data_IF_373544300806
#
_entry.id   IF_373544300806
#
_cell.length_a   1.000
_cell.length_b   1.000
_cell.length_c   1.000
_cell.angle_alpha   90.00
_cell.angle_beta   90.00
_cell.angle_gamma   90.00
#
_symmetry.space_group_name_H-M   'P 1'
#
loop_
_entity.id
_entity.type
_entity.pdbx_description
1 polymer ?
#
# COMPACT_ATOMS: atom_id res chain seq x y z
N UNK A 1 -4.07 15.79 16.63
CA UNK A 1 -3.66 14.81 15.34
C UNK A 1 -4.02 13.87 15.96
N UNK A 2 -4.82 13.02 14.90
CA UNK A 2 -5.42 12.12 15.38
C UNK A 2 -4.58 10.82 15.24
N UNK A 3 -4.53 10.21 16.12
CA UNK A 3 -3.71 8.91 16.22
C UNK A 3 -3.46 8.27 15.01
N UNK A 4 -2.37 7.64 14.44
CA UNK A 4 -2.54 7.28 13.30
C UNK A 4 -2.85 5.74 13.44
N UNK A 5 -3.87 5.41 13.18
CA UNK A 5 -4.43 4.01 13.67
C UNK A 5 -3.44 2.89 12.13
N UNK A 6 -2.51 2.79 12.64
CA UNK A 6 -1.76 1.56 12.22
C UNK A 6 -2.80 0.45 12.11
N UNK A 7 -3.09 -0.51 11.01
CA UNK A 7 -3.89 -1.62 11.32
C UNK A 7 -3.00 -2.68 9.74
N UNK A 8 -2.41 -3.93 10.41
CA UNK A 8 -1.98 -4.77 9.35
C UNK A 8 -3.42 -5.45 9.15
N UNK A 9 -3.67 -4.88 7.77
CA UNK A 9 -4.91 -5.35 7.17
C UNK A 9 -4.72 -6.96 6.75
N UNK A 10 -5.81 -7.71 6.39
CA UNK A 10 -5.66 -8.81 5.43
C UNK A 10 -6.23 -7.79 3.50
N UNK A 11 -5.47 -8.78 2.91
CA UNK A 11 -5.49 -8.50 1.82
C UNK A 11 -7.08 -8.44 1.17
N UNK A 12 -7.84 -8.93 1.45
CA UNK A 12 -9.04 -8.47 1.37
C UNK A 12 -9.69 -7.28 1.82
N UNK A 13 -9.73 -6.64 2.93
CA UNK A 13 -10.36 -5.24 3.05
C UNK A 13 -10.03 -4.39 1.47
N UNK A 14 -11.39 -4.01 1.38
CA UNK A 14 -11.63 -3.38 0.25
C UNK A 14 -10.75 -2.30 -0.08
N UNK A 15 -10.48 -1.40 0.42
CA UNK A 15 -9.41 -0.21 0.48
C UNK A 15 -7.40 -0.91 -0.55
N UNK A 16 -7.28 -2.04 0.52
CA UNK A 16 -6.13 -3.25 -0.26
C UNK A 16 -6.65 -3.11 -1.86
N UNK A 17 -7.74 -3.60 -1.77
CA UNK A 17 -8.07 -4.30 -3.08
C UNK A 17 -8.48 -3.60 -3.80
N UNK A 18 -8.51 -2.25 -3.50
CA UNK A 18 -8.33 -1.06 -4.71
C UNK A 18 -6.56 -0.98 -4.97
N UNK A 19 -6.01 -0.80 -4.32
CA UNK A 19 -4.95 -0.48 -4.02
C UNK A 19 -3.71 -1.45 -5.14
N UNK A 20 -4.67 -2.53 -4.73
CA UNK A 20 -4.01 -3.92 -5.90
C UNK A 20 -4.26 -3.85 -6.88
N UNK A 21 -4.93 -3.04 -7.53
CA UNK A 21 -5.81 -3.35 -8.68
C UNK A 21 -5.21 -1.65 -9.53
N UNK A 22 -4.09 -1.21 -8.89
CA UNK A 22 -3.06 -0.13 -10.08
C UNK A 22 -2.19 -0.73 -10.54
N UNK A 23 -1.86 -0.57 -11.40
CA UNK A 23 -0.78 -1.30 -12.02
C UNK A 23 0.64 -1.53 -11.16
N UNK A 24 1.01 -0.40 -10.26
CA UNK A 24 1.79 -1.14 -9.21
C UNK A 24 1.22 -1.72 -7.55
N UNK A 25 0.16 -1.89 -7.63
CA UNK A 25 -0.94 -3.28 -6.88
C UNK A 25 -0.38 -4.23 -7.06
N UNK A 26 -0.80 -4.75 -8.85
CA UNK A 26 -0.43 -5.82 -9.42
C UNK A 26 0.65 -6.08 -9.14
N UNK A 27 1.71 -5.50 -10.18
CA UNK A 27 3.09 -5.70 -9.83
C UNK A 27 3.71 -6.19 -8.88
N UNK A 28 3.09 -5.36 -7.55
CA UNK A 28 3.56 -6.10 -6.30
C UNK A 28 3.14 -7.61 -6.09
N UNK A 29 1.78 -7.70 -6.01
CA UNK A 29 1.22 -8.97 -6.10
C UNK A 29 1.84 -9.74 -7.20
N UNK A 30 2.29 -10.08 -8.05
CA UNK A 30 3.41 -10.74 -9.11
C UNK A 30 4.76 -11.19 -8.36
N UNK A 31 5.18 -9.81 -8.23
CA UNK A 31 6.41 -9.92 -7.39
C UNK A 31 6.55 -10.39 -6.23
N UNK A 32 5.75 -10.55 -5.31
CA UNK A 32 5.80 -10.51 -3.61
C UNK A 32 5.72 -12.14 -3.45
N UNK A 33 6.85 -12.37 -2.64
CA UNK A 33 6.15 -14.21 -2.15
C UNK A 33 5.35 -14.04 -0.43
N UNK A 34 5.53 -12.88 0.42
CA UNK A 34 4.83 -12.57 1.42
C UNK A 34 4.46 -11.12 1.38
N UNK A 35 3.35 -10.90 0.45
CA UNK A 35 2.89 -9.30 0.55
C UNK A 35 2.40 -9.08 1.98
N UNK A 36 2.53 -7.91 2.53
CA UNK A 36 2.00 -7.10 3.61
C UNK A 36 1.35 -5.91 3.32
N UNK A 37 0.05 -5.57 3.48
CA UNK A 37 -0.08 -4.21 3.10
C UNK A 37 -0.57 -3.50 4.78
N UNK A 38 -0.27 -2.11 4.70
CA UNK A 38 0.00 -1.45 5.97
C UNK A 38 -1.22 0.26 5.33
N UNK A 39 -1.89 0.10 6.11
CA UNK A 39 -3.00 1.33 5.72
C UNK A 39 -2.62 2.17 6.46
N UNK A 40 -3.00 3.35 6.54
CA UNK A 40 -2.29 5.06 6.84
C UNK A 40 -3.55 5.76 6.36
N UNK A 41 -4.49 6.65 7.24
CA UNK A 41 -5.29 8.00 6.82
C UNK A 41 -4.68 8.88 6.19
N UNK A 42 -5.00 9.34 4.78
CA UNK A 42 -3.79 10.76 4.46
C UNK A 42 -5.08 11.70 3.88
N UNK A 43 -5.40 12.62 4.56
CA UNK A 43 -6.36 14.09 4.11
C UNK A 43 -8.07 13.34 3.68
N UNK A 44 -8.34 13.27 2.65
CA UNK A 44 -9.57 12.61 2.56
C UNK A 44 -9.82 11.19 2.49
N UNK A 45 -8.23 10.49 2.14
CA UNK A 45 -8.41 8.63 1.54
C UNK A 45 -7.94 8.17 2.69
N UNK A 46 -6.79 7.14 1.73
CA UNK A 46 -6.00 6.15 2.69
C UNK A 46 -4.91 5.93 1.68
N UNK A 47 -3.82 5.91 2.63
CA UNK A 47 -2.04 5.36 1.63
C UNK A 47 -1.87 3.82 1.85
N UNK A 48 -2.16 3.54 1.39
CA UNK A 48 -1.60 2.35 1.04
C UNK A 48 -0.46 1.61 1.05
N UNK A 49 0.55 0.74 1.88
CA UNK A 49 2.03 1.09 1.97
C UNK A 49 1.84 -0.73 1.67
N UNK A 50 1.95 -1.29 0.09
CA UNK A 50 1.93 -2.56 -0.14
C UNK A 50 3.88 -3.12 0.09
N UNK A 51 4.28 -3.99 0.72
CA UNK A 51 5.59 -4.16 0.57
C UNK A 51 5.81 -6.08 0.57
N UNK A 52 6.92 -6.45 0.66
CA UNK A 52 6.96 -8.19 0.35
C UNK A 52 8.01 -7.51 2.09
N UNK A 53 8.04 -8.75 2.82
CA UNK A 53 8.49 -9.00 4.30
C UNK A 53 9.88 -9.32 4.09
N UNK A 54 10.03 -10.12 2.65
CA UNK A 54 12.00 -10.92 2.56
C UNK A 54 13.01 -9.79 2.50
N UNK A 55 12.21 -8.67 1.64
CA UNK A 55 13.33 -7.40 1.63
C UNK A 55 12.78 -6.41 2.28
N UNK A 56 11.46 -6.15 3.09
CA UNK A 56 11.44 -4.70 3.25
C UNK A 56 10.79 -5.25 5.14
N UNK A 57 10.86 -5.77 5.91
CA UNK A 57 10.28 -5.99 7.29
C UNK A 57 10.38 -4.98 8.20
N UNK A 58 10.65 -3.63 7.47
CA UNK A 58 10.15 -2.54 8.39
C UNK A 58 9.54 -1.76 6.92
N UNK A 59 8.81 -0.54 6.87
CA UNK A 59 8.75 0.38 5.73
C UNK A 59 9.34 1.46 5.53
N UNK A 60 10.58 0.87 5.00
CA UNK A 60 11.64 1.57 4.26
C UNK A 60 11.52 1.74 2.61
N UNK A 61 11.12 3.02 2.07
CA UNK A 61 11.29 3.22 0.48
C UNK A 61 12.13 2.24 0.13
N UNK A 62 11.63 1.41 -0.71
CA UNK A 62 12.82 0.47 -1.70
C UNK A 62 12.25 -0.42 -2.63
N UNK A 63 12.99 -1.05 -3.69
CA UNK A 63 12.69 -1.51 -4.46
C UNK A 63 10.90 -3.06 -4.29
N UNK A 64 11.52 -3.71 -2.53
CA UNK A 64 10.41 -4.28 -2.25
C UNK A 64 9.42 -3.57 -1.56
N UNK A 65 9.12 -2.20 -1.29
CA UNK A 65 8.09 -1.57 -1.18
C UNK A 65 7.46 -0.43 -2.39
N UNK A 66 6.25 -0.43 -2.18
CA UNK A 66 5.38 0.53 -3.28
C UNK A 66 4.05 0.98 -2.43
N UNK A 67 3.73 2.66 -2.52
CA UNK A 67 2.80 3.42 -1.92
C UNK A 67 1.53 3.73 -3.07
N UNK A 68 0.37 3.36 -2.49
CA UNK A 68 -0.76 3.72 -3.72
C UNK A 68 -1.44 4.55 -2.29
N UNK A 69 -2.21 5.99 -3.14
CA UNK A 69 -2.87 6.92 -2.73
C UNK A 69 -4.38 6.28 -3.56
N UNK A 70 -5.17 6.00 -2.02
CA UNK A 70 -6.73 5.56 -2.37
C UNK A 70 -7.42 6.57 -1.79
N UNK A 71 -8.26 7.40 -2.82
CA UNK A 71 -9.52 8.70 -2.14
C UNK A 71 -10.96 7.91 -1.68
N UNK A 72 -11.50 8.09 -1.02
CA UNK A 72 -12.80 7.66 -0.51
C UNK A 72 -13.69 7.61 -1.42
N UNK A 73 -13.24 8.97 -2.48
CA UNK A 73 -13.72 8.97 -3.87
C UNK A 73 -13.71 8.11 -5.04
N UNK A 74 -12.35 7.08 -4.48
CA UNK A 74 -12.36 6.25 -5.93
C UNK A 74 -11.70 6.63 -7.07
N UNK A 75 -10.67 7.33 -6.80
CA UNK A 75 -9.35 8.24 -8.10
C UNK A 75 -8.59 7.90 -6.71
N UNK A 76 -7.56 6.93 -7.69
CA UNK A 76 -6.35 5.85 -7.36
C UNK A 76 -5.35 5.96 -7.73
N UNK A 77 -4.04 6.96 -7.44
CA UNK A 77 -2.93 6.97 -7.82
C UNK A 77 -1.91 6.19 -6.93
N UNK A 78 -0.76 5.24 -8.04
CA UNK A 78 0.13 4.73 -7.10
C UNK A 78 1.46 5.81 -7.70
N UNK A 79 1.88 6.21 -6.11
CA UNK A 79 3.04 6.92 -6.12
C UNK A 79 4.70 6.12 -6.59
N UNK A 80 5.11 6.08 -7.73
CA UNK A 80 6.25 5.14 -7.55
C UNK A 80 7.43 6.33 -7.81
N UNK A 81 7.76 6.17 -7.06
CA UNK A 81 9.20 7.30 -6.85
C UNK A 81 10.47 6.44 -7.05
N UNK A 82 10.93 6.05 -8.07
CA UNK A 82 12.27 5.64 -8.93
C UNK A 82 13.28 6.88 -8.23
N UNK A 83 14.16 6.34 -7.54
CA UNK A 83 15.55 6.58 -7.40
C UNK A 83 16.09 7.02 -8.80
#
# INVERSE_FOLDING_TARGET
IAPVKRYLKRLDDPVVRRALRTCAGATMIAFSRYLYADVEPEGSGYRVILRDARYARERRLGFGVVTVSVEEGGKTEAQTRSR
#
